data_IF_256398261141
#
_entry.id   IF_256398261141
#
_cell.length_a   1.000
_cell.length_b   1.000
_cell.length_c   1.000
_cell.angle_alpha   90.00
_cell.angle_beta   90.00
_cell.angle_gamma   90.00
#
_symmetry.space_group_name_H-M   'P 1'
#
loop_
_entity.id
_entity.type
_entity.pdbx_description
1 polymer ?
#
# COMPACT_ATOMS: atom_id res chain seq x y z
N UNK A 1 5.94 -15.67 12.72
CA UNK A 1 5.79 -14.55 11.70
C UNK A 1 6.37 -14.66 10.49
N UNK A 2 5.69 -15.69 9.34
CA UNK A 2 5.76 -16.15 8.29
C UNK A 2 4.32 -15.21 7.74
N UNK A 3 3.40 -15.37 8.81
CA UNK A 3 2.10 -15.25 8.41
C UNK A 3 1.49 -13.81 8.00
N UNK A 4 2.64 -12.99 8.93
CA UNK A 4 2.39 -11.22 8.93
C UNK A 4 3.42 -10.77 8.02
N UNK A 5 4.51 -11.36 7.42
CA UNK A 5 5.47 -10.38 6.62
C UNK A 5 5.59 -10.48 4.74
N UNK A 6 4.86 -11.71 4.80
CA UNK A 6 4.27 -12.18 3.02
C UNK A 6 3.17 -11.63 2.88
N UNK A 7 3.10 -10.74 1.71
CA UNK A 7 1.59 -10.23 1.25
C UNK A 7 0.67 -11.22 0.92
N UNK A 8 1.16 -12.03 0.54
CA UNK A 8 -0.23 -13.15 0.48
C UNK A 8 -0.54 -13.60 1.65
N UNK A 9 -0.11 -13.98 2.56
CA UNK A 9 0.05 -14.62 3.85
C UNK A 9 -0.80 -13.42 5.03
N UNK A 10 -0.47 -12.18 4.79
CA UNK A 10 -1.10 -11.32 5.21
C UNK A 10 -2.44 -10.82 4.74
N UNK A 11 -2.68 -10.55 3.70
CA UNK A 11 -3.92 -10.88 2.96
C UNK A 11 -5.07 -11.86 3.53
N UNK A 12 -4.62 -13.16 3.57
CA UNK A 12 -5.54 -14.25 4.54
C UNK A 12 -5.23 -14.56 5.52
N UNK A 13 -4.56 -14.12 5.69
CA UNK A 13 -5.02 -13.70 7.42
C UNK A 13 -6.04 -12.82 8.19
N UNK A 14 -5.77 -11.10 7.34
CA UNK A 14 -6.64 -10.33 7.47
C UNK A 14 -8.05 -10.98 6.65
N UNK A 15 -8.33 -11.44 5.59
CA UNK A 15 -9.15 -11.88 5.07
C UNK A 15 -10.24 -13.26 5.90
N UNK A 16 -9.58 -13.97 6.61
CA UNK A 16 -10.00 -14.93 7.56
C UNK A 16 -10.44 -14.37 9.15
N UNK A 17 -9.47 -13.59 9.47
CA UNK A 17 -10.10 -12.37 10.73
C UNK A 17 -11.38 -11.60 10.33
N UNK A 18 -11.70 -10.98 9.20
CA UNK A 18 -12.71 -10.21 8.79
C UNK A 18 -13.81 -10.74 8.61
N UNK A 19 -14.14 -12.17 8.35
CA UNK A 19 -14.88 -13.33 8.48
C UNK A 19 -15.65 -14.02 9.10
N UNK A 20 -14.73 -13.45 10.35
CA UNK A 20 -15.28 -13.68 11.91
C UNK A 20 -15.16 -12.36 12.82
N UNK A 21 -14.75 -11.75 12.59
CA UNK A 21 -14.86 -10.06 12.94
C UNK A 21 -14.80 -9.11 11.83
N UNK A 22 -15.64 -8.82 11.31
CA UNK A 22 -16.26 -8.03 10.62
C UNK A 22 -15.92 -6.52 11.04
N UNK A 23 -16.67 -6.04 12.14
CA UNK A 23 -16.62 -5.37 12.96
C UNK A 23 -15.46 -4.39 12.96
N UNK A 24 -14.47 -5.33 13.76
CA UNK A 24 -12.95 -4.66 14.00
C UNK A 24 -12.59 -3.70 13.05
N UNK A 25 -11.56 -3.05 13.18
CA UNK A 25 -10.50 -1.97 12.89
C UNK A 25 -9.52 -2.67 11.87
N UNK A 26 -9.28 -3.73 11.83
CA UNK A 26 -9.11 -4.51 10.94
C UNK A 26 -9.45 -4.50 10.03
N UNK A 27 -10.89 -5.54 9.55
CA UNK A 27 -11.81 -5.69 8.63
C UNK A 27 -12.57 -4.32 8.15
N UNK A 28 -12.16 -2.90 8.87
CA UNK A 28 -12.61 -1.81 8.47
C UNK A 28 -11.90 -0.88 7.71
N UNK A 29 -10.39 -1.25 8.05
CA UNK A 29 -9.57 -0.01 7.80
C UNK A 29 -8.65 -0.65 6.68
N UNK A 30 -8.40 -1.70 6.54
CA UNK A 30 -7.38 -2.70 5.41
C UNK A 30 -8.16 -2.62 4.06
N UNK A 31 -7.57 -2.06 2.83
CA UNK A 31 -8.26 -2.00 1.75
C UNK A 31 -8.47 -3.61 1.36
N UNK A 32 -9.86 -3.82 0.62
CA UNK A 32 -10.11 -4.85 -0.10
C UNK A 32 -8.96 -5.80 -1.02
N UNK A 33 -8.45 -6.54 -0.18
CA UNK A 33 -7.16 -7.44 -1.04
C UNK A 33 -7.35 -8.92 -1.49
N UNK A 34 -6.98 -9.22 -2.38
CA UNK A 34 -7.17 -10.72 -2.93
C UNK A 34 -5.90 -10.96 -3.31
N UNK A 35 -5.57 -12.34 -3.30
CA UNK A 35 -4.58 -13.27 -3.99
C UNK A 35 -4.89 -14.30 -5.17
N UNK A 36 -3.89 -14.23 -6.02
CA UNK A 36 -4.25 -15.37 -7.01
C UNK A 36 -2.71 -15.59 -7.39
N UNK A 37 -3.12 -17.00 -8.62
CA UNK A 37 -1.44 -17.43 -9.10
C UNK A 37 -2.11 -17.25 -10.70
N UNK A 38 -1.36 -17.14 -11.28
CA UNK A 38 -1.31 -17.04 -12.86
C UNK A 38 0.29 -17.60 -13.50
N UNK A 39 0.11 -19.03 -14.01
CA UNK A 39 1.15 -20.01 -14.30
C UNK A 39 1.43 -18.89 -15.79
N UNK A 40 0.18 -19.07 -16.96
CA UNK A 40 0.31 -18.20 -18.13
C UNK A 40 -0.62 -17.16 -18.35
N UNK A 41 -0.22 -16.22 -19.08
CA UNK A 41 -1.22 -15.57 -19.68
C UNK A 41 -2.65 -15.98 -20.12
N UNK A 42 -2.22 -17.22 -21.02
CA UNK A 42 -3.78 -17.90 -21.74
C UNK A 42 -5.05 -18.22 -20.55
N UNK A 43 -4.14 -18.45 -19.31
CA UNK A 43 -5.34 -18.71 -18.37
C UNK A 43 -5.56 -17.24 -17.47
N UNK A 44 -5.77 -16.50 -17.64
CA UNK A 44 -6.24 -15.27 -17.21
C UNK A 44 -7.65 -15.06 -17.11
N UNK A 45 -8.74 -15.32 -18.09
CA UNK A 45 -9.64 -15.28 -17.70
C UNK A 45 -10.33 -15.98 -16.86
N UNK A 46 -9.90 -17.47 -16.72
CA UNK A 46 -10.04 -18.37 -15.88
C UNK A 46 -9.60 -17.77 -14.16
N UNK A 47 -8.99 -17.32 -14.14
CA UNK A 47 -8.29 -16.94 -12.85
C UNK A 47 -9.31 -15.23 -12.24
N UNK A 48 -9.55 -14.81 -13.22
CA UNK A 48 -10.86 -13.48 -13.17
C UNK A 48 -12.01 -14.03 -12.89
N UNK A 49 -12.51 -15.39 -13.20
CA UNK A 49 -13.78 -16.38 -12.92
C UNK A 49 -14.04 -16.66 -11.78
N UNK A 50 -12.27 -17.23 -10.90
CA UNK A 50 -12.14 -18.08 -9.83
C UNK A 50 -11.84 -17.91 -8.63
N UNK A 51 -10.81 -17.06 -9.05
CA UNK A 51 -9.72 -16.20 -8.01
C UNK A 51 -10.19 -14.77 -7.44
N UNK A 52 -10.45 -14.33 -8.79
CA UNK A 52 -10.30 -12.52 -8.30
C UNK A 52 -11.74 -12.21 -9.56
N UNK A 53 -13.11 -12.71 -9.05
CA UNK A 53 -14.25 -12.12 -9.84
C UNK A 53 -14.41 -10.29 -9.92
N UNK A 54 -13.97 -9.72 -8.59
CA UNK A 54 -13.96 -8.37 -8.30
C UNK A 54 -13.21 -7.72 -9.28
N UNK A 55 -12.46 -7.85 -9.96
CA UNK A 55 -11.30 -7.40 -11.23
C UNK A 55 -12.30 -7.01 -11.98
N UNK A 56 -13.06 -8.28 -12.44
CA UNK A 56 -13.63 -8.69 -13.82
C UNK A 56 -15.08 -7.45 -13.50
N UNK A 57 -15.48 -7.05 -12.34
CA UNK A 57 -16.81 -6.61 -11.88
C UNK A 57 -16.18 -5.01 -11.58
N UNK A 58 -14.92 -4.52 -11.91
CA UNK A 58 -14.38 -2.94 -11.41
C UNK A 58 -14.90 -2.07 -12.48
N UNK A 59 -15.61 -1.08 -11.48
CA UNK A 59 -16.69 0.07 -11.80
C UNK A 59 -15.26 0.96 -12.56
N UNK A 60 -15.91 1.81 -13.47
CA UNK A 60 -15.22 2.81 -13.95
C UNK A 60 -14.95 3.85 -12.76
N UNK A 61 -13.64 4.43 -13.14
CA UNK A 61 -12.74 5.35 -11.70
C UNK A 61 -12.15 4.43 -10.41
N UNK A 62 -12.40 3.25 -10.30
CA UNK A 62 -11.73 2.51 -9.84
C UNK A 62 -10.54 2.04 -9.92
N UNK A 63 -9.25 1.87 -8.80
CA UNK A 63 -8.22 1.21 -9.41
C UNK A 63 -7.30 0.56 -8.35
N UNK A 64 -6.89 -0.21 -8.67
CA UNK A 64 -6.57 -1.18 -7.83
C UNK A 64 -4.49 -1.27 -7.83
N UNK A 65 -3.81 -2.04 -7.31
CA UNK A 65 -2.28 -2.08 -7.12
C UNK A 65 -2.15 -3.23 -7.08
N UNK A 66 -1.47 -3.75 -8.29
CA UNK A 66 -0.92 -5.06 -8.14
C UNK A 66 0.56 -5.21 -7.39
N UNK A 67 1.02 -6.19 -6.90
CA UNK A 67 2.02 -6.50 -5.85
C UNK A 67 2.77 -7.96 -6.29
N UNK A 68 4.05 -8.29 -6.64
CA UNK A 68 4.13 -9.55 -6.64
C UNK A 68 4.53 -10.18 -5.05
N UNK A 69 4.16 -11.54 -4.50
CA UNK A 69 4.33 -12.03 -3.56
C UNK A 69 6.04 -12.17 -3.24
N UNK A 70 6.36 -12.18 -4.37
CA UNK A 70 8.51 -12.81 -3.57
C UNK A 70 9.17 -11.40 -3.98
N UNK A 71 8.52 -10.68 -4.22
CA UNK A 71 9.73 -9.22 -4.68
C UNK A 71 9.67 -8.48 -3.31
N UNK A 72 10.51 -7.70 -3.25
CA UNK A 72 10.68 -5.96 -2.19
C UNK A 72 11.19 -5.57 -3.01
N UNK A 73 11.44 -4.14 -2.42
CA UNK A 73 11.47 -3.08 -2.88
C UNK A 73 10.78 -2.01 -3.76
N UNK A 74 9.27 -2.13 -4.02
CA UNK A 74 8.33 -2.35 -4.68
C UNK A 74 9.14 -2.46 -6.30
N UNK A 75 10.15 -3.25 -6.89
CA UNK A 75 9.83 -3.68 -7.76
C UNK A 75 8.66 -4.83 -8.45
N UNK A 76 8.29 -4.56 -9.44
CA UNK A 76 6.78 -5.26 -10.16
C UNK A 76 5.84 -4.69 -9.73
N UNK A 77 5.76 -3.52 -8.86
CA UNK A 77 4.16 -3.51 -8.18
C UNK A 77 3.75 -2.29 -9.48
N UNK A 78 2.59 -1.88 -9.85
CA UNK A 78 2.09 -1.55 -10.53
C UNK A 78 0.14 -1.06 -9.77
N UNK A 79 0.13 -0.02 -10.96
CA UNK A 79 -1.50 0.70 -10.59
C UNK A 79 -1.84 0.51 -11.52
N UNK A 80 -3.26 -0.14 -11.70
CA UNK A 80 -4.20 -0.17 -13.01
C UNK A 80 -5.19 0.04 -12.50
N UNK A 81 -6.11 0.44 -13.84
CA UNK A 81 -7.79 0.81 -13.76
C UNK A 81 -8.62 0.33 -14.49
N UNK A 82 -7.95 -0.50 -15.47
CA UNK A 82 -8.37 -1.55 -16.47
C UNK A 82 -7.72 -2.41 -17.06
N UNK A 83 -9.05 -3.48 -16.85
CA UNK A 83 -8.50 -5.37 -17.36
C UNK A 83 -7.23 -5.42 -18.12
N UNK A 84 -7.01 -4.22 -19.14
CA UNK A 84 -6.11 -4.67 -20.50
C UNK A 84 -4.65 -4.08 -20.36
N UNK A 85 -4.61 -2.68 -19.27
CA UNK A 85 -3.37 -2.65 -18.50
C UNK A 85 -3.10 -3.90 -17.64
N UNK A 86 -3.82 -4.57 -16.80
CA UNK A 86 -3.64 -5.34 -15.78
C UNK A 86 -2.55 -6.43 -17.14
N UNK A 87 -3.48 -7.04 -17.74
CA UNK A 87 -3.07 -7.77 -18.96
C UNK A 87 -1.75 -7.79 -19.16
N UNK A 88 -1.69 -6.35 -19.77
CA UNK A 88 0.18 -6.27 -20.75
C UNK A 88 0.67 -6.30 -19.44
N UNK A 89 0.47 -6.21 -18.15
CA UNK A 89 1.53 -6.26 -17.13
C UNK A 89 1.94 -7.48 -16.97
N UNK A 90 0.82 -8.20 -16.49
CA UNK A 90 1.11 -9.85 -16.79
C UNK A 90 1.33 -10.60 -17.64
N UNK A 91 1.62 -10.13 -18.96
CA UNK A 91 2.81 -10.50 -20.30
C UNK A 91 3.93 -10.20 -20.00
N UNK A 92 4.41 -9.65 -19.17
CA UNK A 92 5.59 -8.47 -20.09
C UNK A 92 6.84 -9.36 -18.96
N UNK A 93 7.73 -9.81 -19.49
CA UNK A 93 8.76 -10.11 -19.64
C UNK A 93 9.82 -9.77 -17.90
N UNK A 94 9.01 -8.74 -17.86
CA UNK A 94 9.36 -8.89 -15.46
C UNK A 94 8.22 -9.88 -14.70
N UNK A 95 7.24 -10.27 -15.34
CA UNK A 95 6.49 -11.07 -14.58
C UNK A 95 6.03 -12.74 -15.41
N UNK A 96 7.14 -13.41 -16.52
CA UNK A 96 6.98 -14.39 -16.43
C UNK A 96 7.24 -15.58 -15.50
N UNK A 97 8.43 -15.12 -14.63
CA UNK A 97 8.64 -15.52 -13.37
C UNK A 97 8.25 -15.44 -12.18
N UNK A 98 6.88 -14.92 -12.26
CA UNK A 98 6.47 -14.41 -10.75
C UNK A 98 4.69 -15.25 -11.00
N UNK A 99 4.58 -15.91 -10.24
CA UNK A 99 3.47 -16.66 -10.12
C UNK A 99 2.07 -16.51 -9.05
N UNK A 100 2.87 -15.95 -8.07
CA UNK A 100 1.46 -15.54 -7.14
C UNK A 100 1.74 -14.07 -6.86
N UNK A 101 0.62 -13.34 -7.45
CA UNK A 101 0.02 -11.98 -6.80
C UNK A 101 -0.70 -11.44 -5.69
N UNK A 102 -0.61 -10.30 -5.06
CA UNK A 102 -1.33 -9.63 -4.30
C UNK A 102 -2.37 -8.58 -4.90
N UNK A 103 -3.13 -8.69 -5.46
CA UNK A 103 -4.21 -7.49 -5.88
C UNK A 103 -4.79 -6.93 -4.52
N UNK A 104 -5.08 -5.17 -4.68
CA UNK A 104 -5.48 -4.51 -3.62
C UNK A 104 -6.30 -3.55 -3.76
N UNK A 105 -7.76 -3.02 -3.58
CA UNK A 105 -7.81 -1.60 -3.92
C UNK A 105 -6.99 -0.64 -3.45
N UNK A 106 -6.60 0.44 -4.40
CA UNK A 106 -6.26 1.56 -4.91
C UNK A 106 -6.35 2.27 -3.70
N UNK A 107 -5.83 3.03 -2.49
CA UNK A 107 -6.34 4.04 -1.80
C UNK A 107 -5.74 5.41 -2.79
N UNK A 108 -6.89 5.98 -3.25
CA UNK A 108 -6.55 7.19 -4.37
C UNK A 108 -7.13 8.05 -4.22
N UNK A 109 -7.31 8.60 -2.77
CA UNK A 109 -7.69 9.47 -2.21
C UNK A 109 -6.87 10.11 -0.93
N UNK A 110 -5.50 9.43 -1.15
CA UNK A 110 -4.59 9.79 0.19
C UNK A 110 -4.41 11.35 0.67
N UNK A 111 -4.26 11.09 1.81
CA UNK A 111 -3.76 12.08 2.88
C UNK A 111 -2.43 12.80 2.18
N UNK A 112 -2.92 14.34 2.05
CA UNK A 112 -1.21 14.59 1.03
C UNK A 112 -0.61 15.77 2.36
N UNK A 113 0.73 15.85 2.23
CA UNK A 113 1.78 16.60 2.52
C UNK A 113 2.50 17.59 1.49
N UNK A 114 1.94 19.15 1.52
CA UNK A 114 2.92 19.47 0.33
C UNK A 114 2.09 18.87 -1.00
N UNK A 115 1.43 18.36 -1.03
CA UNK A 115 0.25 17.77 -2.47
C UNK A 115 1.62 16.34 -2.71
N UNK A 116 2.44 16.01 -1.85
CA UNK A 116 2.85 14.83 -2.38
C UNK A 116 2.21 13.34 -1.07
N UNK A 117 2.22 12.66 -1.54
CA UNK A 117 1.85 11.33 -0.63
C UNK A 117 2.46 10.46 0.08
N UNK A 118 2.20 10.24 1.19
CA UNK A 118 3.28 9.37 1.92
C UNK A 118 2.96 8.22 3.31
N UNK A 119 3.46 7.46 3.26
CA UNK A 119 3.05 6.14 4.24
C UNK A 119 3.74 6.46 5.52
N UNK A 120 3.67 5.93 6.48
CA UNK A 120 3.65 5.86 7.73
C UNK A 120 4.23 4.82 8.02
N UNK A 121 5.69 4.66 8.67
CA UNK A 121 6.96 3.72 8.95
C UNK A 121 6.65 3.19 10.52
N UNK A 122 5.65 2.56 10.98
CA UNK A 122 5.70 2.16 12.44
C UNK A 122 6.66 0.91 12.69
N UNK A 123 7.32 1.25 14.05
CA UNK A 123 8.13 0.07 14.67
C UNK A 123 7.61 -0.36 15.73
N UNK A 124 7.15 -1.88 15.43
CA UNK A 124 6.30 -2.84 16.28
C UNK A 124 8.00 -4.15 17.11
N UNK A 125 7.94 -4.41 18.12
CA UNK A 125 8.57 -5.35 18.88
C UNK A 125 7.70 -6.39 19.69
N UNK A 126 7.34 -7.64 19.42
CA UNK A 126 6.83 -8.87 19.49
C UNK A 126 7.49 -9.35 20.34
N UNK A 127 7.32 -9.40 22.03
CA UNK A 127 8.32 -10.51 22.98
C UNK A 127 7.44 -11.47 23.22
N UNK A 128 8.20 -12.46 23.68
CA UNK A 128 7.75 -13.96 24.28
C UNK A 128 6.50 -14.20 22.82
N UNK A 129 6.44 -15.91 23.17
CA UNK A 129 5.09 -16.81 23.14
C UNK A 129 3.99 -17.07 23.47
N UNK A 130 4.28 -16.83 24.60
CA UNK A 130 3.00 -17.41 25.71
C UNK A 130 3.47 -16.76 26.90
N UNK A 131 2.94 -15.65 27.60
CA UNK A 131 2.42 -15.05 26.58
C UNK A 131 3.46 -14.19 25.75
N UNK A 132 2.53 -13.04 24.79
CA UNK A 132 3.05 -12.66 23.68
C UNK A 132 2.55 -11.07 24.21
N UNK A 133 4.13 -10.44 24.59
CA UNK A 133 3.93 -8.30 24.59
C UNK A 133 3.82 -8.03 23.46
N UNK A 134 2.91 -7.19 22.59
CA UNK A 134 3.44 -6.04 21.31
C UNK A 134 3.54 -4.85 22.23
N UNK A 135 4.52 -4.38 21.76
CA UNK A 135 5.36 -2.85 22.36
C UNK A 135 5.09 -1.80 20.56
N UNK A 136 3.88 -0.94 20.31
CA UNK A 136 4.86 0.03 19.46
C UNK A 136 5.53 1.06 19.62
N UNK A 137 6.72 1.36 19.24
CA UNK A 137 7.47 2.42 19.04
C UNK A 137 6.54 3.91 18.22
N UNK A 138 6.40 4.60 19.65
CA UNK A 138 6.11 6.01 19.08
C UNK A 138 6.76 7.07 18.18
N UNK A 139 8.13 6.95 17.72
CA UNK A 139 8.40 7.35 16.83
C UNK A 139 8.51 6.89 15.39
N UNK A 140 7.70 7.34 14.91
CA UNK A 140 6.97 6.91 13.39
C UNK A 140 7.54 7.52 12.40
N UNK A 141 8.16 7.22 10.97
CA UNK A 141 8.42 7.68 9.91
C UNK A 141 7.46 8.16 8.73
N UNK A 142 7.17 9.23 8.86
CA UNK A 142 6.53 9.42 7.57
C UNK A 142 7.04 9.54 6.21
N UNK A 143 7.05 8.24 4.95
CA UNK A 143 7.86 8.35 3.57
C UNK A 143 7.29 8.73 2.21
N UNK A 144 7.82 9.49 2.17
CA UNK A 144 7.33 10.84 1.03
C UNK A 144 7.17 10.16 -0.50
N UNK A 145 6.28 9.90 -1.07
CA UNK A 145 6.69 10.04 -3.07
C UNK A 145 7.86 10.92 -3.33
N UNK A 146 8.20 10.41 -4.45
CA UNK A 146 9.11 11.30 -5.14
C UNK A 146 8.62 12.83 -5.67
N UNK A 147 7.47 12.38 -6.54
CA UNK A 147 6.51 13.52 -6.85
C UNK A 147 5.04 13.88 -6.31
N UNK A 148 4.72 14.90 -7.06
CA UNK A 148 3.72 15.71 -6.88
C UNK A 148 2.56 14.68 -6.49
N UNK A 149 1.38 14.34 -5.81
CA UNK A 149 0.62 12.99 -6.52
C UNK A 149 -0.36 14.04 -7.52
N UNK A 150 -0.95 13.43 -8.21
CA UNK A 150 -1.73 13.86 -9.17
C UNK A 150 -3.09 13.95 -9.30
N UNK A 151 -3.40 15.49 -9.23
CA UNK A 151 -4.70 15.99 -8.90
C UNK A 151 -5.91 14.73 -9.51
N UNK A 152 -6.93 14.45 -8.61
CA UNK A 152 -8.39 13.65 -9.17
C UNK A 152 -8.49 14.75 -10.51
N UNK A 153 -8.61 14.42 -11.39
CA UNK A 153 -8.88 15.14 -12.93
C UNK A 153 -9.92 16.15 -12.46
N UNK A 154 -9.38 17.37 -12.96
CA UNK A 154 -11.10 18.32 -13.23
C UNK A 154 -11.04 18.16 -14.45
N UNK A 155 -12.53 18.11 -14.60
CA UNK A 155 -13.41 18.07 -15.97
C UNK A 155 -13.38 16.29 -16.15
N UNK A 156 -13.06 15.13 -15.57
CA UNK A 156 -13.23 13.91 -15.82
C UNK A 156 -12.22 13.47 -16.69
N UNK A 157 -11.12 13.52 -16.25
CA UNK A 157 -9.60 12.91 -17.30
C UNK A 157 -9.47 12.07 -16.51
N UNK A 158 -8.83 11.33 -16.67
CA UNK A 158 -8.03 9.93 -16.05
C UNK A 158 -6.68 10.28 -15.04
N UNK A 159 -6.70 9.89 -14.02
CA UNK A 159 -5.61 10.31 -13.11
C UNK A 159 -4.60 9.50 -13.64
N UNK A 160 -3.46 9.94 -14.13
CA UNK A 160 -2.53 9.51 -14.35
C UNK A 160 -1.68 8.71 -13.94
N UNK A 161 -2.34 7.23 -13.25
CA UNK A 161 -1.74 5.90 -12.83
C UNK A 161 -0.25 5.49 -13.13
N UNK A 162 0.08 5.87 -14.54
CA UNK A 162 1.40 5.56 -15.11
C UNK A 162 2.58 6.01 -14.48
N UNK A 163 2.78 7.24 -13.86
CA UNK A 163 3.56 7.65 -12.79
C UNK A 163 3.94 7.51 -11.51
N UNK A 164 4.05 6.04 -11.29
CA UNK A 164 4.85 5.32 -10.29
C UNK A 164 5.78 6.10 -8.94
N UNK A 165 6.10 7.02 -9.33
CA UNK A 165 6.83 7.83 -8.37
C UNK A 165 6.25 8.79 -7.83
N UNK A 166 4.63 9.27 -7.94
CA UNK A 166 4.27 9.99 -7.56
C UNK A 166 3.16 8.91 -6.41
N UNK A 167 2.87 7.64 -7.41
CA UNK A 167 2.46 6.97 -6.52
C UNK A 167 2.77 5.85 -4.99
N UNK A 168 3.74 5.67 -5.30
CA UNK A 168 4.73 4.88 -4.28
C UNK A 168 5.45 5.34 -3.77
N UNK A 169 5.95 5.41 -2.34
CA UNK A 169 6.45 6.23 -1.54
C UNK A 169 7.71 5.27 -0.92
N UNK A 170 7.83 4.07 -1.74
CA UNK A 170 9.59 3.50 -1.49
C UNK A 170 10.85 4.38 -1.43
N UNK A 171 11.62 4.68 -0.72
CA UNK A 171 12.99 5.05 -0.96
C UNK A 171 14.15 4.60 -2.14
N UNK A 172 14.34 3.26 -1.86
CA UNK A 172 14.74 2.86 -2.80
C UNK A 172 14.25 2.91 -4.52
N UNK A 173 13.11 3.30 -4.82
CA UNK A 173 12.92 3.67 -5.94
C UNK A 173 13.04 4.89 -6.39
N UNK A 174 12.98 6.05 -5.45
CA UNK A 174 13.65 7.46 -5.67
C UNK A 174 14.96 7.44 -5.97
N UNK A 175 15.84 6.15 -4.94
CA UNK A 175 17.67 6.38 -5.23
C UNK A 175 17.47 5.50 -7.05
N UNK A 176 16.80 4.83 -7.36
CA UNK A 176 17.26 4.02 -8.31
C UNK A 176 16.92 4.60 -9.87
N UNK A 177 16.44 6.29 -10.10
CA UNK A 177 16.00 6.99 -11.08
C UNK A 177 16.86 8.05 -11.15
N UNK A 178 17.32 8.67 -9.94
CA UNK A 178 18.17 9.74 -10.23
C UNK A 178 19.25 10.08 -10.78
N UNK A 179 20.20 8.40 -10.30
CA UNK A 179 21.77 8.79 -10.98
C UNK A 179 21.88 7.19 -10.92
N UNK A 180 22.90 6.43 -12.06
CA UNK A 180 23.08 5.22 -11.89
C UNK A 180 23.88 5.10 -10.60
N UNK A 181 23.77 5.42 -9.87
CA UNK A 181 23.96 5.66 -7.62
C UNK A 181 23.33 5.55 -6.78
N UNK A 182 23.26 5.32 -5.99
CA UNK A 182 22.37 5.24 -4.70
C UNK A 182 22.53 6.98 -4.52
N UNK A 183 21.28 6.87 -3.94
CA UNK A 183 21.22 7.90 -3.22
C UNK A 183 22.14 8.54 -1.93
N UNK A 184 22.38 9.63 -1.36
CA UNK A 184 23.72 10.12 -0.45
C UNK A 184 22.66 9.76 1.26
N UNK A 185 22.90 9.70 2.38
CA UNK A 185 22.15 9.77 3.05
C UNK A 185 21.14 11.14 2.95
N UNK A 186 21.95 12.14 2.91
CA UNK A 186 20.86 13.15 2.66
C UNK A 186 19.97 13.49 1.75
N UNK A 187 20.13 12.98 0.47
CA UNK A 187 18.84 12.57 -0.34
C UNK A 187 18.15 11.93 -0.01
N UNK A 188 17.84 10.84 0.26
CA UNK A 188 16.94 10.28 1.34
C UNK A 188 16.30 10.75 2.37
N UNK A 189 16.82 10.96 3.31
CA UNK A 189 16.69 11.93 4.22
C UNK A 189 15.64 13.32 3.82
N UNK A 190 15.62 13.78 2.58
CA UNK A 190 14.74 14.95 2.20
C UNK A 190 13.30 14.07 1.88
N UNK A 191 12.96 12.73 1.50
CA UNK A 191 12.08 11.88 1.32
C UNK A 191 11.31 11.42 2.89
N UNK A 192 12.07 11.81 3.98
CA UNK A 192 11.50 10.73 5.29
C UNK A 192 11.58 11.87 6.31
N UNK A 193 10.30 12.52 6.77
CA UNK A 193 10.27 13.43 8.21
C UNK A 193 10.35 11.80 9.34
N UNK A 194 10.07 12.82 10.67
CA UNK A 194 9.30 11.99 11.59
C UNK A 194 8.29 12.13 11.75
N UNK A 195 6.78 11.34 11.96
CA UNK A 195 5.74 12.06 11.89
C UNK A 195 5.24 13.10 12.49
N UNK A 196 5.65 13.74 13.90
CA UNK A 196 5.31 14.26 14.70
C UNK A 196 6.03 15.76 13.99
N UNK A 197 6.56 15.62 13.18
CA UNK A 197 7.01 17.32 12.69
C UNK A 197 6.31 17.35 11.49
N UNK A 198 5.48 16.25 10.65
CA UNK A 198 4.13 16.57 9.61
C UNK A 198 2.92 16.87 10.85
N UNK A 199 2.67 16.72 12.01
CA UNK A 199 1.62 16.85 12.35
C UNK A 199 0.76 18.33 12.14
N UNK A 200 1.29 18.89 12.32
CA UNK A 200 0.91 20.26 11.90
C UNK A 200 0.47 20.96 10.68
N UNK A 201 1.28 19.91 9.67
CA UNK A 201 0.55 20.01 8.27
C UNK A 201 -0.40 19.10 7.70
N UNK A 202 -0.73 18.07 8.67
CA UNK A 202 -1.76 17.29 8.49
C UNK A 202 -3.18 17.91 8.89
N UNK A 203 -3.22 19.43 9.42
CA UNK A 203 -4.30 20.34 9.39
C UNK A 203 -4.85 21.21 8.56
N UNK A 204 -6.21 20.94 7.72
CA UNK A 204 -7.01 21.95 7.41
C UNK A 204 -8.35 20.92 7.18
N UNK A 205 -9.55 21.99 6.85
CA UNK A 205 -10.50 22.21 8.57
C UNK A 205 -10.58 21.34 9.27
N UNK A 206 -10.07 19.78 9.20
CA UNK A 206 -11.36 18.66 9.85
C UNK A 206 -9.65 17.91 10.78
N UNK A 207 -9.26 18.79 11.33
CA UNK A 207 -8.30 18.73 12.26
C UNK A 207 -8.61 17.08 12.89
N UNK A 208 -7.51 16.50 12.88
CA UNK A 208 -6.87 14.64 14.05
C UNK A 208 -7.12 15.47 15.40
N UNK A 209 -8.02 15.52 15.82
CA UNK A 209 -8.46 15.73 17.38
C UNK A 209 -7.61 14.89 18.34
N UNK A 210 -6.48 15.08 19.04
CA UNK A 210 -5.97 13.98 20.41
C UNK A 210 -7.02 13.62 20.72
N UNK A 211 -7.77 12.60 20.80
CA UNK A 211 -8.20 11.97 22.05
C UNK A 211 -7.16 11.80 22.96
N UNK A 212 -6.85 12.57 23.92
CA UNK A 212 -6.22 12.21 25.11
C UNK A 212 -7.55 11.19 26.51
N UNK A 213 -7.54 10.69 25.83
CA UNK A 213 -8.40 9.48 27.20
C UNK A 213 -7.28 9.31 28.50
N UNK A 214 -7.62 10.18 29.03
CA UNK A 214 -6.79 10.24 30.85
C UNK A 214 -8.15 8.75 30.86
N UNK A 215 -7.13 7.29 31.21
CA UNK A 215 -7.75 6.77 31.77
C UNK A 215 -7.37 6.74 32.89
N UNK A 216 -8.05 7.88 33.60
CA UNK A 216 -8.76 8.17 35.25
C UNK A 216 -9.32 6.88 35.65
N UNK A 217 -8.33 6.10 36.72
CA UNK A 217 -8.98 4.69 37.58
C UNK A 217 -9.72 5.39 38.72
N UNK A 218 -10.42 4.48 38.61
CA UNK A 218 -11.08 4.58 40.38
C UNK A 218 -10.09 3.43 41.43
N UNK A 219 -10.21 4.41 42.66
CA UNK A 219 -9.61 3.96 43.58
C UNK A 219 -10.91 2.47 44.65
#
# INVERSE_FOLDING_TARGET
RKGLIRKAQLALAVHKWRSKRPDSLLAKRVPETHVFELYDIEYFDEVLIADVPELREMSPGEAWILKPNITNQALGVRVFDDLGTLRQILSSEEAWNLREWVVQRYVDRPLLVDGRKFHVRTYVLAVGAAPMRVLVYDQMLALFAADAYPAAGEGGRPRDISNLDAHLTNTCRITRQKLGGGMTPEEEAKHVRLLDEISGELGGPAGLRRGKEEIGGPA
#
